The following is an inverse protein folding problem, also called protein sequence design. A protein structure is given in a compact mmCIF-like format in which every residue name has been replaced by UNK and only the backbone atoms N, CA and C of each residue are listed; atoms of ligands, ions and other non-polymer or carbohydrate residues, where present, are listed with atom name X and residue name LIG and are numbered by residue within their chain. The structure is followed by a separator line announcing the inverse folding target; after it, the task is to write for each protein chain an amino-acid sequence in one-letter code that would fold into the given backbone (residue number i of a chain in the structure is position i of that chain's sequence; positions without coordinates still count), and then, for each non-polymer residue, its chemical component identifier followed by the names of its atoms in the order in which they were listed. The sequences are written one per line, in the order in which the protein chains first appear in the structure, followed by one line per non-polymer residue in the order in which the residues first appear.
data_IF_103165595622
#
_entry.id   IF_103165595622
#
_cell.length_a   1.000
_cell.length_b   1.000
_cell.length_c   1.000
_cell.angle_alpha   90.00
_cell.angle_beta   90.00
_cell.angle_gamma   90.00
#
_symmetry.space_group_name_H-M   'P 1'
#
loop_
_entity.id
_entity.type
_entity.pdbx_description
1 polymer ?
#
# COMPACT_ATOMS: atom_id res chain seq x y z
N UNK A 1 21.11 -16.75 11.12
CA UNK A 1 21.74 -15.82 9.92
C UNK A 1 20.60 -14.79 9.04
N UNK A 2 20.66 -13.67 9.34
CA UNK A 2 19.83 -13.10 8.42
C UNK A 2 19.93 -13.23 6.88
N UNK A 3 19.28 -14.02 5.82
CA UNK A 3 19.28 -13.85 4.60
C UNK A 3 19.30 -12.54 3.81
N UNK A 4 20.53 -12.08 3.08
CA UNK A 4 20.35 -11.17 2.38
C UNK A 4 19.12 -11.10 0.89
N UNK A 5 18.74 -11.89 0.78
CA UNK A 5 17.59 -12.15 -0.08
C UNK A 5 17.00 -10.41 -0.21
N UNK A 6 16.74 -9.78 -1.76
CA UNK A 6 15.75 -8.98 -2.27
C UNK A 6 14.65 -9.23 -2.81
N UNK A 7 14.41 -10.56 -3.49
CA UNK A 7 13.03 -10.63 -3.92
C UNK A 7 12.62 -11.82 -3.75
N UNK A 8 11.40 -12.10 -3.57
CA UNK A 8 10.50 -13.62 -4.12
C UNK A 8 9.98 -13.75 -4.94
N UNK A 9 9.67 -15.11 -5.18
CA UNK A 9 9.00 -15.42 -6.16
C UNK A 9 7.40 -14.51 -6.07
N UNK A 10 6.32 -13.88 -6.74
CA UNK A 10 5.28 -14.08 -6.70
C UNK A 10 4.26 -15.44 -5.50
N UNK A 11 3.53 -15.86 -4.55
CA UNK A 11 3.37 -16.93 -4.83
C UNK A 11 2.15 -17.53 -5.55
N UNK A 12 1.64 -16.63 -6.20
CA UNK A 12 0.70 -17.32 -7.58
C UNK A 12 1.75 -17.66 -8.95
N UNK A 13 2.77 -17.66 -8.93
CA UNK A 13 3.45 -17.84 -10.02
C UNK A 13 4.38 -19.31 -9.16
N UNK A 14 3.91 -20.32 -10.72
CA UNK A 14 4.79 -21.30 -10.59
C UNK A 14 5.73 -21.31 -11.66
N UNK A 15 6.75 -21.79 -11.27
CA UNK A 15 8.83 -21.96 -11.97
C UNK A 15 8.46 -23.46 -12.12
N UNK A 16 8.54 -24.11 -13.45
CA UNK A 16 8.83 -25.56 -14.08
C UNK A 16 9.75 -25.90 -13.54
N UNK A 17 10.18 -26.94 -13.54
CA UNK A 17 11.37 -28.01 -12.90
C UNK A 17 12.55 -27.70 -13.53
N UNK A 18 12.79 -27.26 -14.80
CA UNK A 18 13.95 -26.71 -15.78
C UNK A 18 14.46 -25.71 -15.17
N UNK A 19 13.46 -24.83 -14.57
CA UNK A 19 13.80 -23.43 -14.45
C UNK A 19 13.36 -22.69 -15.59
N UNK A 20 12.91 -22.92 -16.73
CA UNK A 20 12.84 -22.01 -17.96
C UNK A 20 11.55 -20.86 -17.95
N UNK A 21 10.74 -21.90 -17.46
CA UNK A 21 9.28 -21.65 -17.53
C UNK A 21 8.81 -20.67 -16.21
N UNK A 22 8.04 -19.28 -16.05
CA UNK A 22 7.35 -19.22 -15.40
C UNK A 22 6.00 -19.15 -16.16
N UNK A 23 4.81 -19.51 -15.05
CA UNK A 23 2.81 -19.16 -15.01
C UNK A 23 2.67 -18.81 -13.90
N UNK A 24 1.57 -17.83 -14.20
CA UNK A 24 1.25 -16.56 -13.06
C UNK A 24 1.61 -15.34 -13.35
N UNK A 25 1.97 -14.58 -12.16
CA UNK A 25 1.21 -13.07 -12.19
C UNK A 25 0.51 -12.46 -12.29
N UNK A 26 0.49 -11.27 -12.62
CA UNK A 26 -0.35 -10.29 -13.32
C UNK A 26 -1.11 -10.99 -14.61
N UNK A 27 -1.92 -10.80 -14.54
CA UNK A 27 -3.11 -11.04 -15.67
C UNK A 27 -2.90 -12.52 -16.36
N UNK A 28 -2.02 -13.83 -15.55
CA UNK A 28 -1.85 -15.03 -16.00
C UNK A 28 -0.92 -15.13 -16.86
N UNK A 29 0.31 -14.63 -16.82
CA UNK A 29 1.14 -14.94 -18.12
C UNK A 29 2.04 -15.98 -18.28
N UNK A 30 2.36 -16.65 -19.40
CA UNK A 30 3.11 -17.84 -19.03
C UNK A 30 4.51 -17.18 -19.90
N UNK A 31 5.42 -17.58 -19.33
CA UNK A 31 7.13 -16.72 -19.88
C UNK A 31 7.75 -18.16 -20.42
N UNK A 32 8.45 -18.11 -21.37
CA UNK A 32 9.46 -18.49 -21.50
C UNK A 32 10.96 -18.10 -21.19
N UNK A 33 11.50 -18.50 -20.00
CA UNK A 33 12.97 -17.51 -19.87
C UNK A 33 14.16 -18.84 -20.79
N UNK A 34 15.12 -17.41 -21.52
CA UNK A 34 16.70 -18.17 -21.73
C UNK A 34 17.34 -18.34 -21.09
N UNK A 35 18.39 -19.00 -21.09
CA UNK A 35 19.38 -19.71 -19.63
C UNK A 35 19.88 -18.27 -19.22
N UNK A 36 20.39 -17.29 -19.68
CA UNK A 36 20.91 -16.10 -19.00
C UNK A 36 19.95 -15.61 -18.18
N UNK A 37 18.54 -15.04 -18.57
CA UNK A 37 17.52 -15.01 -17.75
C UNK A 37 17.00 -16.10 -16.63
N UNK A 38 17.20 -17.12 -17.08
CA UNK A 38 17.05 -18.08 -15.71
C UNK A 38 18.00 -17.81 -14.52
N UNK A 39 19.17 -17.68 -14.76
CA UNK A 39 20.42 -17.27 -14.14
C UNK A 39 20.03 -16.51 -13.65
N UNK A 40 19.73 -15.32 -14.40
CA UNK A 40 19.30 -13.77 -13.45
C UNK A 40 18.54 -13.91 -12.76
N UNK A 41 17.33 -14.72 -12.87
CA UNK A 41 16.49 -15.11 -11.50
C UNK A 41 16.48 -15.93 -10.80
N UNK A 42 17.66 -16.65 -10.44
CA UNK A 42 18.49 -17.77 -9.58
C UNK A 42 18.91 -16.57 -8.60
N UNK A 43 19.80 -15.66 -9.46
CA UNK A 43 20.40 -14.43 -8.67
C UNK A 43 19.44 -13.45 -7.65
N UNK A 44 18.32 -12.68 -8.62
CA UNK A 44 17.51 -12.54 -7.62
C UNK A 44 16.87 -12.79 -6.37
N UNK A 45 16.31 -14.02 -6.78
CA UNK A 45 16.15 -15.15 -5.72
C UNK A 45 16.81 -15.51 -4.46
N UNK A 46 18.51 -15.67 -4.66
CA UNK A 46 19.47 -16.20 -4.09
C UNK A 46 19.72 -15.22 -3.09
N UNK A 47 20.20 -15.67 -1.65
CA UNK A 47 20.40 -15.68 -0.19
C UNK A 47 21.28 -14.40 -0.38
N UNK A 48 22.43 -13.96 -1.33
CA UNK A 48 23.61 -13.42 -1.58
C UNK A 48 23.44 -11.89 -2.29
N UNK A 49 23.78 -11.07 -1.45
CA UNK A 49 24.16 -9.84 -2.20
C UNK A 49 25.36 -9.92 -3.45
N UNK A 50 24.79 -10.67 -4.74
CA UNK A 50 25.80 -10.04 -5.63
C UNK A 50 25.41 -8.75 -6.24
N UNK A 51 26.34 -8.20 -7.08
CA UNK A 51 25.72 -6.89 -7.74
C UNK A 51 25.42 -7.02 -9.01
N UNK A 52 24.04 -7.28 -9.07
CA UNK A 52 22.86 -7.07 -10.13
C UNK A 52 22.38 -6.14 -10.50
N UNK A 53 23.05 -4.79 -10.28
CA UNK A 53 23.18 -3.93 -11.08
C UNK A 53 22.45 -3.99 -12.47
N UNK A 54 23.55 -4.86 -13.10
CA UNK A 54 23.50 -4.73 -15.00
C UNK A 54 22.36 -5.64 -15.52
N UNK A 55 21.02 -6.29 -14.00
CA UNK A 55 19.97 -6.96 -14.39
C UNK A 55 18.43 -5.88 -13.97
N UNK A 56 18.84 -4.33 -14.03
CA UNK A 56 18.16 -3.78 -13.79
C UNK A 56 16.41 -4.19 -14.57
N UNK A 57 17.10 -3.78 -15.75
CA UNK A 57 15.70 -3.98 -16.86
C UNK A 57 15.05 -5.12 -16.46
N UNK A 58 15.88 -6.15 -16.34
CA UNK A 58 14.76 -7.71 -16.58
C UNK A 58 14.32 -7.45 -15.17
N UNK A 59 14.68 -7.02 -13.87
CA UNK A 59 14.18 -6.72 -12.68
C UNK A 59 12.75 -6.01 -12.77
N UNK A 60 12.92 -4.91 -13.36
CA UNK A 60 11.86 -4.07 -13.63
C UNK A 60 11.03 -4.94 -14.40
N UNK A 61 11.16 -5.59 -15.32
CA UNK A 61 10.15 -6.43 -16.09
C UNK A 61 9.30 -7.64 -15.31
N UNK A 62 10.34 -8.38 -14.69
CA UNK A 62 9.67 -9.18 -13.33
C UNK A 62 8.78 -8.90 -12.37
N UNK A 63 9.03 -7.27 -11.77
CA UNK A 63 8.14 -6.58 -10.90
C UNK A 63 6.97 -6.16 -11.66
N UNK A 64 7.39 -5.45 -12.60
CA UNK A 64 5.79 -5.24 -13.24
C UNK A 64 4.85 -6.16 -13.73
N UNK A 65 5.28 -7.21 -13.97
CA UNK A 65 4.46 -8.48 -14.18
C UNK A 65 4.00 -9.39 -13.01
N UNK A 66 4.21 -8.60 -11.68
CA UNK A 66 3.98 -9.34 -10.35
C UNK A 66 4.67 -11.00 -10.72
N UNK A 67 5.96 -11.49 -11.00
CA UNK A 67 6.43 -12.23 -11.05
C UNK A 67 7.41 -12.51 -9.87
N UNK A 68 7.70 -11.55 -9.13
CA UNK A 68 8.84 -11.64 -7.91
C UNK A 68 8.18 -10.17 -7.37
N UNK A 69 8.45 -10.45 -6.27
CA UNK A 69 8.16 -9.50 -5.09
C UNK A 69 9.07 -8.78 -4.11
N UNK A 70 9.02 -7.22 -3.88
CA UNK A 70 10.57 -7.22 -3.23
C UNK A 70 10.21 -7.72 -1.87
N UNK A 71 11.32 -8.18 -0.93
CA UNK A 71 11.76 -8.61 0.21
C UNK A 71 11.64 -6.76 0.72
N UNK A 72 10.69 -6.91 1.23
CA UNK A 72 10.27 -5.79 2.36
C UNK A 72 11.24 -5.21 3.75
N UNK A 73 12.65 -4.73 4.01
CA UNK A 73 13.50 -5.03 5.02
C UNK A 73 12.52 -4.36 5.66
N UNK A 74 12.72 -4.26 7.22
CA UNK A 74 12.63 -3.76 8.35
C UNK A 74 13.19 -2.31 8.36
N UNK A 75 12.26 -1.23 7.93
CA UNK A 75 13.24 0.34 8.05
C UNK A 75 12.77 0.71 9.28
N UNK A 76 13.31 1.44 9.58
CA UNK A 76 12.93 2.57 10.68
C UNK A 76 12.01 3.63 10.02
N UNK A 77 10.92 4.13 11.04
CA UNK A 77 9.60 4.33 10.50
C UNK A 77 10.56 5.85 9.91
N UNK A 78 10.57 6.66 8.87
CA UNK A 78 9.84 7.99 8.40
C UNK A 78 9.16 8.56 9.03
N UNK A 79 10.15 10.10 8.94
CA UNK A 79 8.15 11.01 9.47
C UNK A 79 7.04 11.17 8.51
N UNK A 80 6.14 10.06 8.68
CA UNK A 80 4.73 10.50 8.13
C UNK A 80 3.73 11.25 8.77
N UNK A 81 2.90 12.11 7.97
CA UNK A 81 1.85 12.82 8.47
C UNK A 81 0.69 11.83 7.76
N UNK A 82 -0.51 11.93 8.25
CA UNK A 82 -1.58 11.03 8.08
C UNK A 82 -2.54 12.57 7.62
N UNK A 83 -3.53 12.15 6.53
CA UNK A 83 -4.34 13.25 6.14
C UNK A 83 -5.61 12.30 5.97
N UNK A 84 -6.94 12.60 6.73
CA UNK A 84 -7.69 12.24 6.72
C UNK A 84 -8.92 13.00 6.27
N UNK A 85 -9.78 13.24 4.77
CA UNK A 85 -10.87 13.65 4.60
C UNK A 85 -12.22 13.04 5.28
N UNK A 86 -12.55 13.59 5.84
CA UNK A 86 -14.10 13.83 6.37
C UNK A 86 -14.99 14.21 6.16
N UNK A 87 -16.27 14.06 5.75
CA UNK A 87 -17.55 14.69 5.80
C UNK A 87 -18.92 13.65 6.10
N UNK A 88 -19.37 14.26 7.45
CA UNK A 88 -20.43 13.95 7.68
C UNK A 88 -20.13 12.46 8.57
N UNK A 89 -19.16 12.08 8.65
CA UNK A 89 -18.41 10.92 9.21
C UNK A 89 -17.91 11.09 10.61
N UNK A 90 -19.01 11.94 11.64
CA UNK A 90 -17.39 12.21 13.05
C UNK A 90 -18.06 10.63 13.67
N UNK A 91 -18.65 9.98 13.66
CA UNK A 91 -18.59 8.65 14.54
C UNK A 91 -17.45 7.66 13.89
N UNK A 92 -17.22 7.43 12.56
CA UNK A 92 -16.17 7.15 12.02
C UNK A 92 -14.82 7.36 12.47
N UNK A 93 -14.74 8.89 12.06
CA UNK A 93 -13.62 9.43 12.39
C UNK A 93 -12.71 8.92 13.81
N UNK A 94 -13.64 9.19 15.21
CA UNK A 94 -13.50 9.14 16.31
C UNK A 94 -13.14 7.44 16.49
N UNK A 95 -13.97 6.70 15.91
CA UNK A 95 -13.25 5.19 15.54
C UNK A 95 -12.36 4.65 15.17
N UNK A 96 -11.87 5.36 13.95
CA UNK A 96 -10.75 5.25 13.36
C UNK A 96 -8.75 5.74 14.22
N UNK A 97 -9.22 7.08 14.71
CA UNK A 97 -8.65 7.94 15.53
C UNK A 97 -8.27 6.69 16.82
N UNK A 98 -9.10 6.39 17.20
CA UNK A 98 -9.18 5.08 18.60
C UNK A 98 -7.84 3.81 18.64
N UNK A 99 -8.71 3.55 16.72
CA UNK A 99 -7.94 2.07 16.72
C UNK A 99 -6.45 2.27 16.30
N UNK A 100 -5.81 3.34 15.71
CA UNK A 100 -4.32 3.79 15.14
C UNK A 100 -4.04 3.58 16.30
N UNK A 101 -2.30 3.68 16.51
CA UNK A 101 -1.44 3.81 16.90
C UNK A 101 -0.98 5.55 16.63
N UNK A 102 -1.65 6.78 17.68
CA UNK A 102 -1.26 8.35 16.79
C UNK A 102 0.42 8.60 16.62
N UNK A 103 0.86 7.79 17.68
CA UNK A 103 2.24 8.39 18.04
C UNK A 103 3.08 7.59 16.85
N UNK A 104 2.73 7.20 15.98
CA UNK A 104 3.64 7.21 14.67
C UNK A 104 3.56 8.09 13.81
N UNK A 105 2.67 8.94 14.04
CA UNK A 105 2.89 10.23 12.89
C UNK A 105 3.22 11.34 13.66
N UNK A 106 3.90 11.62 12.47
CA UNK A 106 4.39 13.19 13.11
C UNK A 106 3.68 14.26 13.14
N UNK A 107 2.67 13.93 12.56
CA UNK A 107 1.34 14.88 12.04
C UNK A 107 0.43 14.00 11.41
N UNK A 108 -0.90 14.81 12.06
CA UNK A 108 -2.25 14.42 11.51
C UNK A 108 -3.24 15.30 11.31
N UNK A 109 -3.76 15.49 10.08
CA UNK A 109 -4.60 16.44 9.57
C UNK A 109 -5.80 15.97 9.54
N UNK A 110 -6.73 16.39 10.00
CA UNK A 110 -8.22 16.01 9.14
C UNK A 110 -8.34 17.07 8.44
N UNK A 111 -9.55 16.58 7.65
CA UNK A 111 -9.94 17.76 6.77
C UNK A 111 -11.51 17.81 6.85
N UNK A 112 -12.40 18.73 7.62
CA UNK A 112 -14.06 18.51 6.95
C UNK A 112 -14.13 19.43 6.10
N UNK A 113 -14.79 18.65 4.78
CA UNK A 113 -15.14 19.15 3.60
C UNK A 113 -16.41 19.45 3.51
N UNK A 114 -16.76 20.61 4.27
CA UNK A 114 -18.07 20.98 4.78
C UNK A 114 -19.57 20.05 5.04
N UNK A 115 -18.73 19.45 6.04
CA UNK A 115 -20.19 18.49 6.34
C UNK A 115 -20.83 19.82 7.47
N UNK A 116 -22.26 19.15 7.37
CA UNK A 116 -23.87 19.80 8.42
C UNK A 116 -23.16 19.84 9.63
N UNK A 117 -22.58 19.34 10.58
CA UNK A 117 -22.19 18.90 11.65
C UNK A 117 -20.67 19.90 11.40
N UNK A 118 -20.24 20.61 11.85
CA UNK A 118 -18.89 20.88 12.24
C UNK A 118 -18.32 19.41 13.00
N UNK A 119 -17.02 18.66 12.08
CA UNK A 119 -16.23 17.90 12.34
C UNK A 119 -15.40 18.48 13.67
N UNK A 120 -15.34 17.73 14.82
CA UNK A 120 -15.07 17.67 16.00
C UNK A 120 -13.78 17.13 16.34
N UNK A 121 -12.87 17.49 16.89
CA UNK A 121 -11.44 16.56 17.66
C UNK A 121 -10.97 16.96 18.66
N UNK A 122 -11.01 16.44 19.80
CA UNK A 122 -9.85 16.80 20.75
C UNK A 122 -8.48 16.16 20.54
N UNK A 123 -8.40 14.96 19.76
CA UNK A 123 -7.38 14.64 19.20
C UNK A 123 -6.01 15.38 18.41
N UNK A 124 -6.42 15.63 17.32
CA UNK A 124 -5.83 16.16 16.52
C UNK A 124 -6.92 17.31 15.53
N UNK A 125 -5.89 18.34 15.15
CA UNK A 125 -6.17 19.64 14.81
C UNK A 125 -7.19 19.31 12.99
N UNK A 126 -8.45 20.43 13.30
CA UNK A 126 -9.70 20.22 12.04
C UNK A 126 -9.54 21.20 11.16
N UNK A 127 -8.82 21.41 9.70
CA UNK A 127 -9.21 22.09 9.15
C UNK A 127 -10.50 22.10 8.05
N UNK A 128 -11.71 22.93 8.33
CA UNK A 128 -13.02 23.45 7.95
C UNK A 128 -13.05 23.75 6.36
N UNK A 129 -13.28 23.58 5.72
CA UNK A 129 -14.04 23.70 3.90
C UNK A 129 -15.04 24.38 4.90
N UNK A 130 -15.40 25.68 4.31
CA UNK A 130 -16.65 26.42 4.49
C UNK A 130 -17.97 25.88 3.56
N UNK A 131 -17.33 24.98 2.54
CA UNK A 131 -18.39 24.45 1.94
C UNK A 131 -17.96 23.05 0.96
N UNK A 132 -18.58 22.12 0.90
CA UNK A 132 -18.08 20.82 0.12
C UNK A 132 -17.66 21.12 -1.19
N UNK A 133 -16.19 20.83 -1.14
CA UNK A 133 -15.03 20.77 -2.27
C UNK A 133 -14.70 19.65 -2.75
N UNK A 134 -14.97 18.36 -2.10
CA UNK A 134 -14.65 16.89 -2.84
C UNK A 134 -14.01 16.68 -2.42
N UNK A 135 -13.41 14.81 -1.95
CA UNK A 135 -12.32 14.29 -0.94
C UNK A 135 -11.10 14.71 -2.01
N UNK A 136 -11.24 14.55 -3.15
CA UNK A 136 -9.90 15.09 -4.16
C UNK A 136 -9.03 16.66 -3.60
N UNK A 137 -10.55 17.37 -3.28
CA UNK A 137 -9.48 19.01 -2.92
C UNK A 137 -9.34 18.65 -1.64
N UNK A 138 -10.19 18.17 -0.47
CA UNK A 138 -10.07 17.40 1.04
C UNK A 138 -8.19 17.10 1.14
N UNK A 139 -8.22 16.22 0.48
CA UNK A 139 -6.77 15.64 0.21
C UNK A 139 -5.79 16.42 -0.03
N UNK A 140 -6.02 17.18 -1.05
CA UNK A 140 -5.23 18.32 -1.75
C UNK A 140 -4.68 19.12 -0.78
N UNK A 141 -5.83 19.73 0.16
CA UNK A 141 -5.73 21.00 1.57
C UNK A 141 -4.46 19.61 2.14
N UNK A 142 -5.00 18.65 2.76
CA UNK A 142 -4.31 18.23 3.86
C UNK A 142 -2.66 17.77 3.28
N UNK A 143 -2.25 18.02 2.11
CA UNK A 143 -0.99 17.25 1.85
C UNK A 143 -0.15 18.62 1.61
N UNK A 144 -0.77 19.69 1.28
CA UNK A 144 -0.12 20.96 0.91
C UNK A 144 0.46 21.59 2.46
N UNK A 145 -0.59 20.87 3.39
CA UNK A 145 -0.22 21.84 4.66
C UNK A 145 0.63 21.05 5.73
N UNK A 146 1.22 19.51 5.55
CA UNK A 146 2.46 19.16 5.81
C UNK A 146 3.18 19.67 4.94
N UNK A 147 4.90 19.08 5.55
CA UNK A 147 6.44 19.02 5.12
C UNK A 147 7.09 17.30 5.09
N UNK A 148 6.09 16.92 5.83
CA UNK A 148 6.14 15.05 6.10
C UNK A 148 6.76 14.70 4.61
N UNK A 149 8.15 13.84 4.44
CA UNK A 149 8.58 13.15 3.39
C UNK A 149 7.61 12.13 2.95
N UNK A 150 6.81 11.39 3.63
CA UNK A 150 5.58 10.70 3.21
C UNK A 150 4.29 10.80 3.75
N UNK A 151 3.31 11.09 3.29
CA UNK A 151 2.10 10.95 3.33
C UNK A 151 1.02 9.91 3.48
N UNK A 152 0.29 9.65 4.26
CA UNK A 152 -0.41 8.73 3.76
C UNK A 152 -1.95 9.14 4.29
N UNK A 153 -2.77 8.54 3.14
CA UNK A 153 -4.34 8.77 3.02
C UNK A 153 -4.74 7.95 3.55
N UNK A 154 -5.79 8.13 4.90
CA UNK A 154 -6.95 7.55 5.00
C UNK A 154 -8.67 7.85 5.24
N UNK A 155 -9.55 7.65 4.50
CA UNK A 155 -10.27 7.83 4.71
C UNK A 155 -11.33 7.43 6.01
N UNK A 156 -12.02 8.63 6.41
CA UNK A 156 -12.36 8.31 7.75
C UNK A 156 -13.33 7.22 8.31
N UNK A 157 -13.91 5.83 7.33
CA UNK A 157 -14.67 4.96 7.51
C UNK A 157 -13.67 3.62 7.64
N UNK A 158 -12.23 3.90 7.19
CA UNK A 158 -11.09 2.56 7.50
C UNK A 158 -11.50 2.47 8.36
N UNK A 159 -11.01 1.17 8.57
CA UNK A 159 -10.50 0.06 9.83
C UNK A 159 -9.45 -0.81 9.62
N UNK A 160 -8.61 0.13 10.34
CA UNK A 160 -7.29 -0.50 10.86
C UNK A 160 -6.74 -0.22 11.90
N UNK A 161 -5.93 -0.89 12.46
CA UNK A 161 -4.61 -0.95 13.42
C UNK A 161 -3.21 -0.01 12.95
N UNK A 162 -3.12 0.09 11.30
CA UNK A 162 -2.47 0.43 11.15
C UNK A 162 -0.82 -0.02 10.88
N UNK A 163 -0.83 -1.55 10.97
CA UNK A 163 -0.12 -2.23 10.97
C UNK A 163 0.92 -2.77 9.52
N UNK A 164 0.01 -2.40 9.11
CA UNK A 164 0.70 -2.62 7.65
C UNK A 164 1.66 -1.00 7.18
N UNK A 165 1.43 0.08 7.76
CA UNK A 165 2.31 0.93 7.81
C UNK A 165 3.84 0.97 7.71
N UNK A 166 4.19 0.30 8.71
CA UNK A 166 5.80 -0.19 9.19
C UNK A 166 6.31 -1.23 7.44
N UNK A 167 5.29 -2.08 6.71
CA UNK A 167 5.52 -2.13 5.43
C UNK A 167 5.71 -1.17 4.39
N UNK A 168 4.87 -0.30 4.36
CA UNK A 168 4.87 0.66 3.36
C UNK A 168 5.76 1.29 3.65
N UNK A 169 5.95 2.00 4.59
CA UNK A 169 6.68 2.65 5.14
C UNK A 169 8.22 1.92 4.41
N UNK A 170 8.64 1.23 4.33
CA UNK A 170 9.75 0.41 4.08
C UNK A 170 9.81 0.08 2.45
N UNK A 171 8.57 0.02 2.18
CA UNK A 171 8.86 0.01 0.44
C UNK A 171 8.86 0.87 -0.16
N UNK A 172 8.89 2.80 0.43
CA UNK A 172 8.79 3.66 -0.25
C UNK A 172 10.42 4.08 0.31
N UNK A 173 11.16 3.36 1.14
CA UNK A 173 12.63 3.67 0.97
C UNK A 173 13.53 3.45 -0.10
N UNK A 174 13.10 2.65 -1.03
CA UNK A 174 13.60 2.77 -2.19
C UNK A 174 12.90 3.95 -3.29
N UNK A 175 13.67 4.41 -3.53
CA UNK A 175 14.04 6.11 -4.33
C UNK A 175 13.23 5.71 -5.49
N UNK A 176 13.12 4.21 -6.08
CA UNK A 176 12.25 4.22 -7.87
C UNK A 176 10.64 4.23 -7.00
N UNK A 177 10.15 4.24 -5.66
CA UNK A 177 8.76 3.61 -5.50
C UNK A 177 8.48 5.28 -5.18
N UNK A 178 7.36 5.41 -5.52
CA UNK A 178 6.72 7.06 -5.45
C UNK A 178 5.47 6.81 -4.48
N UNK A 179 4.68 5.79 -4.59
CA UNK A 179 3.47 5.15 -3.93
C UNK A 179 3.40 3.62 -3.61
N UNK A 180 2.61 3.62 -2.53
CA UNK A 180 2.05 1.96 -1.86
C UNK A 180 0.93 2.35 -1.57
N UNK A 181 0.28 1.04 -1.79
CA UNK A 181 -1.27 1.19 -1.06
C UNK A 181 -1.19 -0.48 -0.88
N UNK A 182 -1.89 -0.39 0.31
CA UNK A 182 -2.60 -1.98 0.95
C UNK A 182 -3.66 -2.39 0.26
N UNK A 183 -3.62 -3.50 0.70
CA UNK A 183 -4.83 -4.53 -0.10
C UNK A 183 -5.80 -4.10 0.60
N UNK A 184 -6.77 -3.36 0.10
CA UNK A 184 -8.27 -2.68 0.76
C UNK A 184 -9.14 -3.88 0.59
N UNK A 185 -10.16 -4.08 2.03
CA UNK A 185 -11.24 -5.33 1.86
C UNK A 185 -12.43 -4.66 2.10
N UNK A 186 -13.55 -5.35 1.30
CA UNK A 186 -14.67 -5.09 2.07
C UNK A 186 -14.90 -5.64 3.42
N UNK A 187 -15.41 -4.65 4.60
CA UNK A 187 -16.16 -5.06 5.87
C UNK A 187 -16.73 -6.20 5.69
N UNK A 188 -17.26 -6.67 6.72
CA UNK A 188 -18.46 -8.22 6.70
C UNK A 188 -19.77 -6.60 6.46
N UNK A 189 -20.83 -7.01 5.83
CA UNK A 189 -21.98 -6.22 5.38
C UNK A 189 -22.81 -7.05 6.41
N UNK A 190 -23.75 -6.18 6.97
CA UNK A 190 -24.56 -6.90 7.08
C UNK A 190 -26.12 -6.66 6.90
N UNK A 191 -25.97 -6.23 5.30
CA UNK A 191 -27.18 -5.84 4.61
C UNK A 191 -26.92 -6.55 3.14
N UNK A 192 -27.79 -6.60 2.43
CA UNK A 192 -28.05 -6.98 0.83
C UNK A 192 -26.86 -5.94 0.21
N UNK A 193 -25.30 -7.11 -0.01
CA UNK A 193 -24.47 -6.33 -1.24
C UNK A 193 -24.64 -7.14 -2.28
N UNK A 194 -24.69 -6.50 -3.35
CA UNK A 194 -24.40 -6.84 -4.23
C UNK A 194 -23.27 -8.16 -4.49
N UNK A 195 -23.85 -9.34 -4.89
CA UNK A 195 -22.81 -10.75 -4.95
C UNK A 195 -21.68 -10.43 -5.38
N UNK A 196 -21.36 -9.36 -6.32
CA UNK A 196 -20.02 -9.21 -6.81
C UNK A 196 -19.18 -8.12 -5.81
N UNK A 197 -19.96 -7.48 -4.72
CA UNK A 197 -19.10 -6.63 -4.32
C UNK A 197 -18.42 -7.96 -2.70
N UNK A 198 -19.26 -8.77 -2.08
CA UNK A 198 -19.17 -10.21 -1.62
C UNK A 198 -17.67 -10.88 -2.21
N UNK A 199 -17.38 -11.09 -3.49
CA UNK A 199 -16.74 -11.97 -4.15
C UNK A 199 -15.23 -11.21 -4.85
N UNK A 200 -15.69 -9.88 -5.60
CA UNK A 200 -14.80 -9.03 -6.11
C UNK A 200 -14.87 -7.57 -5.61
N UNK A 201 -14.54 -7.09 -4.54
CA UNK A 201 -14.94 -6.05 -4.13
C UNK A 201 -14.04 -4.69 -5.50
N UNK A 202 -14.32 -3.85 -5.35
CA UNK A 202 -14.11 -3.08 -6.64
C UNK A 202 -12.85 -2.34 -6.36
N UNK A 203 -12.53 -2.77 -4.94
CA UNK A 203 -10.70 -2.45 -4.61
C UNK A 203 -10.16 -3.89 -4.58
N UNK A 204 -10.42 -4.58 -3.89
CA UNK A 204 -9.69 -6.01 -3.81
C UNK A 204 -10.33 -7.29 -4.73
N UNK A 205 -9.20 -7.76 -5.93
CA UNK A 205 -9.67 -8.84 -6.56
C UNK A 205 -9.83 -10.55 -6.54
N UNK A 206 -10.27 -10.51 -5.05
CA UNK A 206 -10.58 -11.63 -4.89
C UNK A 206 -9.48 -12.67 -3.76
N UNK A 207 -10.01 -13.31 -3.36
CA UNK A 207 -8.62 -13.83 -2.91
C UNK A 207 -7.50 -14.61 -3.59
N UNK A 208 -6.89 -14.69 -3.32
CA UNK A 208 -5.21 -15.00 -3.36
C UNK A 208 -4.78 -15.70 -2.30
#
# INVERSE_FOLDING_TARGET
MMTDRRYVLDPSVWRSPDGLTLIGGSDFTVVGLDRAQAAALDLLLGDQRDDASHLGDFTAWCLSRNLIQPIVPKAEAESMALVIPCRDHQSDLDRLLATLDLSIFAEIIVVDDGSVEPIRSDLVPVHRNPNRQGPAVARNIGWRSTTTPIVVFLDADVRTDGAWLTQAGALLANPQVAAVAPRVRSGASSGPVPRWEQVRPALDLGPK
#
